data_IF_965050508259
#
_entry.id   IF_965050508259
#
_cell.length_a   1.000
_cell.length_b   1.000
_cell.length_c   1.000
_cell.angle_alpha   90.00
_cell.angle_beta   90.00
_cell.angle_gamma   90.00
#
_symmetry.space_group_name_H-M   'P 1'
#
loop_
_entity.id
_entity.type
_entity.pdbx_description
1 polymer ?
#
# COMPACT_ATOMS: atom_id res chain seq x y z
N UNK A 1 6.35 13.67 33.82
CA UNK A 1 6.84 14.16 32.11
C UNK A 1 6.85 13.53 31.06
N UNK A 2 6.07 13.67 29.77
CA UNK A 2 6.31 13.31 28.93
C UNK A 2 7.34 13.40 27.73
N UNK A 3 8.38 12.78 27.58
CA UNK A 3 9.12 12.94 26.66
C UNK A 3 8.79 12.75 24.89
N UNK A 4 9.00 12.98 24.47
CA UNK A 4 9.35 12.08 22.83
C UNK A 4 10.83 11.69 22.53
N UNK A 5 10.37 10.45 22.33
CA UNK A 5 11.44 9.78 22.04
C UNK A 5 11.76 8.69 20.68
N UNK A 6 12.86 9.10 19.98
CA UNK A 6 12.70 8.60 18.65
C UNK A 6 14.08 7.85 18.09
N UNK A 7 14.60 6.80 17.79
CA UNK A 7 15.83 5.45 17.74
C UNK A 7 16.52 5.76 19.08
N UNK A 8 15.58 5.74 20.57
CA UNK A 8 16.07 5.56 21.48
C UNK A 8 16.99 6.96 22.15
N UNK A 9 16.41 8.00 21.48
CA UNK A 9 16.90 9.24 21.96
C UNK A 9 15.56 10.17 22.34
N UNK A 10 16.34 11.24 23.20
CA UNK A 10 15.00 11.78 23.91
C UNK A 10 15.11 13.38 22.64
N UNK A 11 13.47 13.69 21.84
CA UNK A 11 13.61 15.02 21.07
C UNK A 11 12.98 15.94 21.73
N UNK A 12 13.07 17.55 21.18
CA UNK A 12 11.94 18.05 21.83
C UNK A 12 10.71 17.97 20.39
N UNK A 13 11.51 17.81 19.38
CA UNK A 13 9.81 17.68 18.50
C UNK A 13 10.08 16.79 16.95
N UNK A 14 9.10 15.87 17.22
CA UNK A 14 8.70 14.95 15.97
C UNK A 14 7.98 15.43 14.75
N UNK A 15 8.94 15.48 13.25
CA UNK A 15 7.61 15.68 12.34
C UNK A 15 7.89 14.60 11.24
N UNK A 16 6.74 14.16 11.10
CA UNK A 16 6.41 12.88 10.32
C UNK A 16 6.19 13.66 9.15
N UNK A 17 7.12 13.86 7.48
CA UNK A 17 6.22 14.60 6.41
C UNK A 17 5.95 13.06 5.91
N UNK A 18 4.56 13.08 4.99
CA UNK A 18 4.50 12.10 4.14
C UNK A 18 5.46 12.49 2.69
N UNK A 19 6.65 11.72 2.98
CA UNK A 19 7.17 11.87 1.57
C UNK A 19 7.26 10.24 1.33
N UNK A 20 6.08 9.25 1.37
CA UNK A 20 6.03 8.56 1.17
C UNK A 20 4.55 8.40 0.77
N UNK A 21 3.64 8.17 -0.29
CA UNK A 21 2.69 8.04 -0.48
C UNK A 21 1.97 6.44 -0.41
N UNK A 22 3.07 5.57 0.57
CA UNK A 22 2.60 4.49 0.41
C UNK A 22 3.84 3.88 -0.05
N UNK A 23 3.72 2.04 -0.28
CA UNK A 23 4.55 1.28 -1.10
C UNK A 23 4.61 1.89 -2.87
N UNK A 24 5.71 2.50 -2.46
CA UNK A 24 5.60 3.08 -4.13
C UNK A 24 5.83 2.18 -5.23
N UNK A 25 6.57 1.14 -4.83
CA UNK A 25 7.10 -0.11 -5.59
C UNK A 25 7.24 -1.35 -5.01
N UNK A 26 6.28 -2.70 -4.95
CA UNK A 26 7.14 -3.40 -4.70
C UNK A 26 7.51 -4.42 -5.95
N UNK A 27 9.47 -4.57 -5.41
CA UNK A 27 10.41 -5.53 -6.71
C UNK A 27 9.12 -7.05 -6.95
N UNK A 28 7.90 -6.59 -7.50
CA UNK A 28 7.05 -7.87 -7.55
C UNK A 28 7.14 -8.88 -8.56
N UNK A 29 8.51 -9.97 -8.14
CA UNK A 29 8.74 -11.30 -8.21
C UNK A 29 7.62 -11.68 -7.30
N UNK A 30 6.50 -11.77 -8.23
CA UNK A 30 5.26 -12.56 -7.95
C UNK A 30 4.98 -13.74 -8.55
N UNK A 31 5.38 -14.58 -8.00
CA UNK A 31 4.81 -16.19 -8.31
C UNK A 31 3.20 -16.06 -9.18
N UNK A 32 3.64 -16.91 -10.18
CA UNK A 32 2.83 -17.03 -11.36
C UNK A 32 1.00 -17.41 -10.35
N UNK A 33 1.05 -18.31 -9.55
CA UNK A 33 0.05 -18.50 -8.33
C UNK A 33 -0.46 -17.48 -8.08
N UNK A 34 0.36 -16.55 -7.45
CA UNK A 34 -0.60 -14.82 -6.86
C UNK A 34 -0.37 -13.77 -7.58
N UNK A 35 -0.33 -13.99 -9.09
CA UNK A 35 -0.91 -12.84 -10.07
C UNK A 35 -2.18 -12.86 -10.09
N UNK A 36 -3.10 -11.84 -10.41
CA UNK A 36 -4.22 -11.14 -10.45
C UNK A 36 -4.80 -9.96 -9.93
N UNK A 37 -5.77 -9.92 -10.12
CA UNK A 37 -6.40 -8.40 -9.10
C UNK A 37 -6.93 -8.79 -7.45
N UNK A 38 -7.18 -8.03 -6.69
CA UNK A 38 -7.46 -8.05 -5.38
C UNK A 38 -8.13 -6.70 -4.97
N UNK A 39 -8.79 -7.19 -4.00
CA UNK A 39 -9.28 -6.25 -3.02
C UNK A 39 -9.05 -5.85 -1.67
N UNK A 40 -8.92 -4.41 -1.25
CA UNK A 40 -7.96 -3.80 0.19
C UNK A 40 -8.00 -5.29 1.12
N UNK A 41 -9.46 -5.97 1.18
CA UNK A 41 -9.56 -7.24 2.22
C UNK A 41 -8.94 -8.68 1.59
N UNK A 42 -8.12 -8.37 0.76
CA UNK A 42 -7.24 -9.51 -0.19
C UNK A 42 -7.86 -10.77 -0.64
N UNK A 43 -9.30 -10.39 -0.89
CA UNK A 43 -9.81 -11.45 -1.59
C UNK A 43 -9.70 -11.25 -3.27
N UNK A 44 -9.60 -11.98 -3.94
CA UNK A 44 -9.17 -12.17 -5.45
C UNK A 44 -10.53 -12.23 -6.34
N UNK A 45 -10.16 -11.21 -7.10
CA UNK A 45 -11.44 -10.34 -7.89
C UNK A 45 -10.96 -11.12 -9.71
N UNK A 46 -12.29 -11.85 -10.00
CA UNK A 46 -11.96 -12.33 -10.88
C UNK A 46 -13.60 -11.74 -11.97
N UNK A 47 -12.54 -10.49 -12.46
CA UNK A 47 -13.19 -9.80 -13.33
C UNK A 47 -12.37 -8.82 -14.04
N UNK A 48 -12.78 -8.70 -15.02
CA UNK A 48 -12.02 -7.60 -15.66
C UNK A 48 -11.76 -5.96 -15.05
N UNK A 49 -10.94 -5.46 -15.39
CA UNK A 49 -10.58 -4.11 -14.47
C UNK A 49 -11.61 -2.78 -15.16
N UNK A 50 -12.12 -3.16 -16.47
CA UNK A 50 -12.82 -2.20 -16.74
C UNK A 50 -14.16 -2.06 -16.12
N UNK A 51 -14.92 -3.39 -15.68
CA UNK A 51 -16.27 -3.79 -14.79
C UNK A 51 -15.87 -3.73 -13.42
N UNK A 52 -14.36 -3.15 -12.88
CA UNK A 52 -14.66 -2.84 -11.51
C UNK A 52 -14.78 -1.35 -10.97
N UNK A 53 -15.48 -1.28 -10.06
CA UNK A 53 -16.17 0.26 -9.40
C UNK A 53 -14.92 1.30 -9.31
N UNK A 54 -15.03 2.40 -9.06
CA UNK A 54 -14.18 3.55 -8.92
C UNK A 54 -13.44 2.92 -7.09
N UNK A 55 -12.47 2.65 -6.97
CA UNK A 55 -11.74 2.47 -5.78
C UNK A 55 -10.13 2.28 -5.83
N UNK A 56 -9.50 1.42 -4.78
CA UNK A 56 -8.66 1.18 -4.56
C UNK A 56 -8.49 -0.58 -4.55
N UNK A 57 -6.96 -1.14 -5.84
CA UNK A 57 -7.19 -2.40 -5.73
C UNK A 57 -5.73 -2.97 -5.92
N UNK A 58 -5.02 -4.05 -5.44
CA UNK A 58 -4.34 -4.59 -5.70
C UNK A 58 -4.00 -5.16 -7.55
N UNK A 59 -3.29 -5.07 -8.21
CA UNK A 59 -3.36 -5.50 -9.49
C UNK A 59 -1.90 -5.88 -9.78
N UNK A 60 -1.32 -7.42 -9.69
CA UNK A 60 -0.14 -8.01 -9.92
C UNK A 60 0.96 -7.84 -8.67
N UNK A 61 0.30 -7.17 -7.45
CA UNK A 61 1.36 -6.68 -6.54
C UNK A 61 1.16 -4.77 -6.42
N UNK A 62 0.48 -4.67 -7.44
CA UNK A 62 0.84 -3.15 -7.60
C UNK A 62 -0.40 -2.35 -6.98
N UNK A 63 -0.45 -1.34 -6.03
CA UNK A 63 -1.99 -0.65 -5.93
C UNK A 63 -1.68 0.25 -6.90
N UNK A 64 -3.57 -0.10 -6.96
CA UNK A 64 -3.84 1.01 -8.46
C UNK A 64 -4.73 1.55 -8.10
N UNK A 65 -5.38 3.23 -8.81
CA UNK A 65 -6.57 3.54 -8.09
C UNK A 65 -7.40 3.83 -9.28
N UNK A 66 -8.46 3.53 -9.56
CA UNK A 66 -10.12 3.68 -10.54
C UNK A 66 -10.21 4.69 -10.18
N UNK A 67 -10.89 5.61 -11.12
CA UNK A 67 -11.52 6.84 -11.10
C UNK A 67 -12.57 6.64 -11.99
#
# INVERSE_FOLDING_TARGET
MRALVFEGKPVEKLVIRPDADGIHDITADIPESRRGTFNMQGVKLDVDWDSLPAGIYIVDGVKKVKF
#
